data_IF_986309572258
#
_entry.id   IF_986309572258
#
_cell.length_a   1.000
_cell.length_b   1.000
_cell.length_c   1.000
_cell.angle_alpha   90.00
_cell.angle_beta   90.00
_cell.angle_gamma   90.00
#
_symmetry.space_group_name_H-M   'P 1'
#
loop_
_entity.id
_entity.type
_entity.pdbx_description
1 polymer ?
#
# COMPACT_ATOMS: atom_id res chain seq x y z
N UNK A 1 2.46 7.34 8.17
CA UNK A 1 4.01 8.01 7.51
C UNK A 1 3.15 9.78 7.42
N UNK A 2 2.20 10.23 6.66
CA UNK A 2 1.60 11.62 6.73
C UNK A 2 2.19 12.22 8.15
N UNK A 3 1.28 11.28 9.04
CA UNK A 3 1.28 11.95 10.15
C UNK A 3 2.43 12.07 11.53
N UNK A 4 3.51 11.18 10.99
CA UNK A 4 4.85 11.49 11.27
C UNK A 4 5.38 12.48 10.79
N UNK A 5 5.32 12.59 9.34
CA UNK A 5 5.89 13.62 8.45
C UNK A 5 4.88 15.57 9.21
N UNK A 6 3.75 15.23 9.97
CA UNK A 6 3.11 15.98 10.03
C UNK A 6 2.85 16.76 11.69
N UNK A 7 4.18 15.61 12.23
CA UNK A 7 4.61 15.95 13.61
C UNK A 7 6.55 16.19 13.71
N UNK A 8 6.45 16.60 12.78
CA UNK A 8 7.70 17.18 12.20
C UNK A 8 9.11 16.54 12.08
N UNK A 9 8.59 14.75 11.93
CA UNK A 9 9.70 14.39 11.39
C UNK A 9 10.26 14.41 10.06
N UNK A 10 11.69 14.92 9.52
CA UNK A 10 11.82 15.36 8.76
C UNK A 10 12.20 14.59 7.02
N UNK A 11 12.03 13.80 7.49
CA UNK A 11 12.13 12.17 6.09
C UNK A 11 11.32 10.60 6.78
N UNK A 12 10.32 10.39 6.70
CA UNK A 12 9.54 8.88 6.89
C UNK A 12 9.78 7.84 5.64
N UNK A 13 10.15 6.78 6.01
CA UNK A 13 9.95 5.30 4.50
C UNK A 13 8.82 4.25 4.77
N UNK A 14 8.29 3.83 4.27
CA UNK A 14 7.38 2.77 4.21
C UNK A 14 8.50 1.48 3.60
N UNK A 15 8.93 0.45 3.78
CA UNK A 15 9.62 -0.15 3.01
C UNK A 15 8.27 -1.50 3.25
N UNK A 16 7.82 -2.39 2.36
CA UNK A 16 6.79 -3.59 2.07
C UNK A 16 7.93 -4.30 1.27
N UNK A 17 7.99 -5.36 2.06
CA UNK A 17 8.34 -6.92 1.43
C UNK A 17 7.48 -8.19 1.81
N UNK A 18 7.16 -8.78 0.32
CA UNK A 18 5.95 -9.51 0.34
C UNK A 18 6.54 -10.87 -0.75
N UNK A 19 6.73 -12.33 -0.15
CA UNK A 19 6.85 -13.26 -0.75
C UNK A 19 5.64 -13.92 -1.49
N UNK A 20 4.65 -13.63 -1.25
CA UNK A 20 3.73 -14.23 -1.75
C UNK A 20 3.18 -13.72 -2.94
N UNK A 21 2.80 -14.09 -3.97
CA UNK A 21 2.60 -13.71 -5.50
C UNK A 21 0.90 -12.93 -5.14
N UNK A 22 -0.03 -13.25 -4.48
CA UNK A 22 -0.83 -12.70 -4.29
C UNK A 22 -1.33 -10.59 -3.78
N UNK A 23 0.30 -10.94 -2.94
CA UNK A 23 -0.01 -9.25 -2.78
C UNK A 23 0.32 -8.30 -4.38
N UNK A 24 1.16 -8.41 -4.86
CA UNK A 24 1.96 -8.09 -6.14
C UNK A 24 1.10 -8.43 -7.42
N UNK A 25 0.26 -9.55 -7.63
CA UNK A 25 -0.07 -10.02 -8.97
C UNK A 25 -1.20 -10.73 -8.57
N UNK A 26 -2.33 -11.00 -9.53
CA UNK A 26 -3.66 -11.64 -9.80
C UNK A 26 -4.68 -11.56 -10.66
N UNK A 27 -6.16 -12.45 -10.90
CA UNK A 27 -6.63 -12.38 -11.37
C UNK A 27 -7.17 -10.98 -11.16
N UNK A 28 -8.02 -10.64 -9.83
CA UNK A 28 -8.83 -9.95 -9.51
C UNK A 28 -8.17 -8.72 -9.02
N UNK A 29 -7.90 -7.58 -9.56
CA UNK A 29 -7.52 -6.47 -9.46
C UNK A 29 -8.45 -5.46 -8.88
N UNK A 30 -9.62 -5.43 -8.24
CA UNK A 30 -10.44 -4.96 -7.36
C UNK A 30 -10.81 -4.70 -5.75
N UNK A 31 -11.87 -3.56 -5.04
CA UNK A 31 -11.12 -3.16 -3.89
C UNK A 31 -9.78 -2.53 -3.42
N UNK A 32 -9.14 -3.15 -2.38
CA UNK A 32 -7.71 -2.96 -1.73
C UNK A 32 -6.62 -3.60 -3.03
N UNK A 33 -6.93 -4.95 -3.79
CA UNK A 33 -5.99 -4.69 -4.46
C UNK A 33 -5.87 -4.41 -5.36
N UNK A 34 -6.72 -3.00 -5.96
CA UNK A 34 -6.54 -2.49 -6.96
C UNK A 34 -5.31 -1.36 -7.10
N UNK A 35 -4.93 -0.97 -5.50
CA UNK A 35 -3.93 0.19 -5.20
C UNK A 35 -2.49 -1.07 -5.46
N UNK A 36 -2.43 -2.02 -5.61
CA UNK A 36 -1.02 -3.00 -5.42
C UNK A 36 -0.95 -3.42 -6.59
N UNK A 37 -2.06 -3.71 -7.46
CA UNK A 37 -1.78 -4.50 -8.79
C UNK A 37 -2.06 -4.10 -10.12
N UNK A 38 -2.57 -2.79 -9.82
CA UNK A 38 -2.79 -1.97 -10.98
C UNK A 38 -2.40 -0.58 -11.17
N UNK A 39 -2.77 0.17 -9.81
CA UNK A 39 -2.53 1.18 -10.01
C UNK A 39 -1.16 1.87 -9.37
N UNK A 40 -0.39 0.96 -8.72
CA UNK A 40 0.66 0.76 -8.05
C UNK A 40 0.92 1.95 -7.38
N UNK A 41 -0.11 2.85 -6.54
CA UNK A 41 -0.37 4.04 -5.50
C UNK A 41 -1.76 3.46 -4.60
N UNK A 42 -1.21 4.00 -3.53
CA UNK A 42 -2.12 4.30 -2.87
C UNK A 42 -2.76 5.81 -2.05
N UNK A 43 -3.93 6.12 -1.86
CA UNK A 43 -4.29 7.44 -2.04
C UNK A 43 -6.01 7.11 -1.41
N UNK A 44 -6.04 8.38 -0.62
CA UNK A 44 -7.89 8.71 -0.67
C UNK A 44 -7.89 7.34 1.07
N UNK A 45 -9.17 7.24 0.73
CA UNK A 45 -10.21 6.73 2.00
C UNK A 45 -9.98 4.96 1.45
N UNK A 46 -9.19 4.19 2.02
CA UNK A 46 -8.65 2.65 2.62
C UNK A 46 -9.33 2.12 3.26
N UNK A 47 -10.71 1.44 2.97
CA UNK A 47 -11.24 0.95 3.74
C UNK A 47 -11.26 -0.65 3.93
N UNK A 48 -11.63 -1.08 5.06
CA UNK A 48 -11.59 -2.67 5.80
C UNK A 48 -11.73 -3.27 4.68
N UNK A 49 -11.26 -4.44 4.52
CA UNK A 49 -11.54 -5.31 3.06
C UNK A 49 -12.10 -6.41 4.18
N UNK A 50 -12.00 -6.76 5.25
CA UNK A 50 -12.60 -7.84 5.77
C UNK A 50 -13.26 -7.75 7.41
N UNK A 51 -13.96 -8.57 7.88
CA UNK A 51 -14.51 -9.13 8.66
C UNK A 51 -14.99 -8.29 9.62
N UNK A 52 -15.93 -8.12 11.00
CA UNK A 52 -16.76 -7.28 11.20
C UNK A 52 -16.09 -5.50 10.80
N UNK A 53 -17.39 -4.98 9.98
CA UNK A 53 -17.03 -3.14 9.51
C UNK A 53 -16.25 -3.09 8.58
N UNK A 54 -16.02 -4.52 7.62
CA UNK A 54 -15.84 -4.33 6.26
C UNK A 54 -16.61 -3.38 5.28
N UNK A 55 -16.32 -2.32 4.88
CA UNK A 55 -16.58 -1.19 4.22
C UNK A 55 -17.07 -0.71 4.70
N UNK A 56 -17.53 -0.18 6.13
CA UNK A 56 -17.74 0.83 6.58
C UNK A 56 -16.24 1.70 7.83
N UNK A 57 -15.68 0.90 8.15
CA UNK A 57 -14.11 1.40 8.09
C UNK A 57 -12.98 1.79 8.02
N UNK A 58 -12.27 2.74 7.79
CA UNK A 58 -11.59 3.01 6.90
C UNK A 58 -10.24 3.96 7.61
N UNK A 59 -8.99 4.10 6.91
CA UNK A 59 -8.21 5.13 7.05
C UNK A 59 -8.34 6.08 5.55
N UNK A 60 -7.57 7.36 6.00
CA UNK A 60 -7.64 8.61 5.22
C UNK A 60 -6.35 8.80 5.32
N UNK A 61 -5.97 8.98 3.95
CA UNK A 61 -4.77 9.12 3.44
C UNK A 61 -4.74 10.59 2.49
N UNK A 62 -3.80 11.48 2.87
CA UNK A 62 -3.98 12.97 2.66
C UNK A 62 -3.08 12.77 0.99
N UNK A 63 -2.28 12.38 0.72
CA UNK A 63 -1.49 11.91 -0.33
C UNK A 63 -1.86 10.79 -1.14
N UNK A 64 -1.40 11.18 -2.44
CA UNK A 64 -1.13 10.09 -3.19
C UNK A 64 0.14 8.96 -3.29
N UNK A 65 0.65 8.24 -2.61
CA UNK A 65 1.98 7.72 -2.56
C UNK A 65 2.05 6.37 -3.84
N UNK A 66 2.84 6.22 -4.72
CA UNK A 66 3.04 5.94 -5.94
C UNK A 66 4.25 5.24 -5.21
N UNK A 67 4.18 4.30 -5.97
CA UNK A 67 5.32 3.09 -5.56
C UNK A 67 5.71 2.17 -6.99
N UNK A 68 6.96 1.05 -7.13
CA UNK A 68 7.07 0.43 -8.29
C UNK A 68 7.38 -0.90 -7.26
N UNK A 69 7.14 -2.01 -7.45
CA UNK A 69 7.40 -3.52 -7.55
C UNK A 69 8.87 -3.73 -7.84
N UNK A 70 9.71 -3.91 -6.93
CA UNK A 70 10.80 -4.11 -7.01
C UNK A 70 11.33 -5.77 -6.92
N UNK A 71 11.93 -6.66 -7.81
CA UNK A 71 12.06 -8.33 -7.34
C UNK A 71 13.58 -8.05 -6.39
N UNK A 72 13.01 -8.84 -5.20
CA UNK A 72 14.09 -8.79 -4.48
C UNK A 72 15.30 -10.19 -4.75
N UNK A 73 14.25 -11.20 -5.15
CA UNK A 73 14.35 -12.41 -5.54
C UNK A 73 13.37 -13.38 -6.51
N UNK A 74 13.63 -14.45 -6.75
CA UNK A 74 12.50 -15.33 -7.74
C UNK A 74 10.96 -15.20 -7.07
N UNK A 75 11.40 -14.98 -5.33
CA UNK A 75 9.47 -15.60 -5.13
C UNK A 75 9.18 -14.17 -4.05
N UNK A 76 10.02 -13.31 -4.07
CA UNK A 76 9.95 -12.21 -3.19
C UNK A 76 9.99 -10.65 -4.06
N UNK A 77 9.27 -9.55 -3.52
CA UNK A 77 9.15 -8.25 -3.82
C UNK A 77 9.10 -7.42 -2.94
N UNK A 78 9.96 -6.12 -3.08
CA UNK A 78 9.45 -5.25 -2.41
C UNK A 78 8.81 -3.94 -3.25
N UNK A 79 9.00 -3.08 -2.01
CA UNK A 79 8.66 -1.17 -2.86
C UNK A 79 8.94 -0.32 -1.90
N UNK A 80 9.32 0.76 -1.85
CA UNK A 80 10.04 1.91 -1.07
C UNK A 80 8.87 2.93 -0.93
N UNK A 81 8.01 3.32 -0.32
CA UNK A 81 7.70 4.50 -0.45
C UNK A 81 8.57 5.68 0.54
N UNK A 82 9.06 6.88 0.09
CA UNK A 82 9.71 7.59 0.96
C UNK A 82 8.82 9.33 1.30
N UNK A 83 9.23 9.88 1.91
CA UNK A 83 8.32 11.23 2.26
C UNK A 83 9.52 12.28 3.44
#
# INVERSE_FOLDING_TARGET
>A
MEELKDRGFAKTACVVLVSDRPFYEGRVNSGIYRYFRDEFAVYGDIYKPTGANKGIEYISLSGRHEFQWQSLNERSKFYIIEM
#
